data_IF_258210238224
#
_entry.id   IF_258210238224
#
_cell.length_a   1.000
_cell.length_b   1.000
_cell.length_c   1.000
_cell.angle_alpha   90.00
_cell.angle_beta   90.00
_cell.angle_gamma   90.00
#
_symmetry.space_group_name_H-M   'P 1'
#
loop_
_entity.id
_entity.type
_entity.pdbx_description
1 polymer ?
#
# COMPACT_ATOMS: atom_id res chain seq x y z
N UNK A 1 -4.01 18.83 51.30
CA UNK A 1 -3.30 18.33 49.63
C UNK A 1 -3.44 17.46 48.74
N UNK A 2 -3.93 16.20 49.68
CA UNK A 2 -4.42 15.35 48.60
C UNK A 2 -5.64 14.93 47.80
N UNK A 3 -6.42 15.59 48.21
CA UNK A 3 -7.54 16.02 47.47
C UNK A 3 -7.42 16.44 46.03
N UNK A 4 -6.82 17.67 45.71
CA UNK A 4 -6.50 18.47 44.94
C UNK A 4 -5.97 17.82 43.30
N UNK A 5 -4.86 16.74 44.06
CA UNK A 5 -3.81 15.93 42.95
C UNK A 5 -4.83 14.55 42.47
N UNK A 6 -6.02 13.88 43.51
CA UNK A 6 -6.49 13.31 42.52
C UNK A 6 -7.72 14.02 42.06
N UNK A 7 -8.23 14.88 42.25
CA UNK A 7 -8.92 15.84 40.79
C UNK A 7 -8.07 15.84 39.60
N UNK A 8 -6.75 16.67 39.65
CA UNK A 8 -5.88 16.69 38.61
C UNK A 8 -5.67 15.58 37.88
N UNK A 9 -5.56 14.72 38.47
CA UNK A 9 -4.80 13.29 37.78
C UNK A 9 -6.14 12.46 37.11
N UNK A 10 -7.51 12.90 38.00
CA UNK A 10 -8.55 12.34 36.63
C UNK A 10 -9.08 13.24 35.85
N UNK A 11 -8.69 14.72 35.63
CA UNK A 11 -8.91 15.07 34.45
C UNK A 11 -8.32 14.77 33.77
N UNK A 12 -6.73 14.81 33.93
CA UNK A 12 -5.33 14.78 33.00
C UNK A 12 -6.15 13.05 32.07
N UNK A 13 -6.82 12.11 33.14
CA UNK A 13 -6.92 10.79 32.33
C UNK A 13 -8.35 10.72 31.25
N UNK A 14 -8.70 11.79 31.58
CA UNK A 14 -10.02 12.11 30.99
C UNK A 14 -9.87 12.55 29.78
N UNK A 15 -9.04 13.60 30.06
CA UNK A 15 -8.64 14.10 28.63
C UNK A 15 -8.00 13.99 27.42
N UNK A 16 -6.65 12.94 28.46
CA UNK A 16 -6.21 11.88 27.37
C UNK A 16 -7.19 10.77 26.65
N UNK A 17 -8.00 10.21 27.11
CA UNK A 17 -8.88 9.37 27.06
C UNK A 17 -9.48 10.06 25.48
N UNK A 18 -10.32 11.23 25.90
CA UNK A 18 -11.06 12.12 24.98
C UNK A 18 -10.22 12.34 23.79
N UNK A 19 -8.61 12.65 24.08
CA UNK A 19 -7.98 12.93 22.62
C UNK A 19 -7.57 11.40 21.97
N UNK A 20 -7.57 10.79 22.44
CA UNK A 20 -7.42 9.19 21.77
C UNK A 20 -8.34 8.92 20.84
N UNK A 21 -9.26 8.79 21.98
CA UNK A 21 -10.37 8.81 20.91
C UNK A 21 -11.39 9.85 19.78
N UNK A 22 -10.68 10.80 20.07
CA UNK A 22 -11.23 11.91 18.76
C UNK A 22 -10.10 11.75 17.74
N UNK A 23 -8.72 11.15 18.07
CA UNK A 23 -7.61 10.76 17.15
C UNK A 23 -8.20 9.44 16.39
N UNK A 24 -8.65 8.64 17.33
CA UNK A 24 -8.60 6.89 16.47
C UNK A 24 -9.84 7.24 15.56
N UNK A 25 -10.86 8.32 16.21
CA UNK A 25 -12.27 8.52 15.26
C UNK A 25 -12.16 9.19 14.09
N UNK A 26 -11.08 10.22 13.95
CA UNK A 26 -10.54 10.75 12.92
C UNK A 26 -9.35 9.99 11.76
N UNK A 27 -8.78 8.86 12.40
CA UNK A 27 -7.92 8.57 11.82
C UNK A 27 -9.26 7.03 11.17
N UNK A 28 -10.02 6.51 11.94
CA UNK A 28 -11.32 5.60 11.09
C UNK A 28 -11.80 6.01 10.15
N UNK A 29 -12.37 7.83 10.37
CA UNK A 29 -13.17 7.83 8.82
C UNK A 29 -12.39 8.73 7.60
N UNK A 30 -10.94 8.64 8.19
CA UNK A 30 -9.83 9.27 6.94
C UNK A 30 -9.71 7.98 6.57
N UNK A 31 -9.29 6.66 7.06
CA UNK A 31 -9.05 5.42 6.14
C UNK A 31 -10.56 4.90 5.34
N UNK A 32 -11.13 5.17 5.70
CA UNK A 32 -12.59 5.09 5.21
C UNK A 32 -12.45 5.88 3.69
N UNK A 33 -11.80 6.78 3.70
CA UNK A 33 -12.04 7.60 2.44
C UNK A 33 -11.32 6.67 1.29
N UNK A 34 -9.88 6.06 1.75
CA UNK A 34 -9.21 5.87 0.99
C UNK A 34 -9.74 4.05 0.53
N UNK A 35 -10.15 3.44 1.92
CA UNK A 35 -10.83 2.06 1.58
C UNK A 35 -11.83 2.21 0.57
N UNK A 36 -12.77 3.66 0.49
CA UNK A 36 -14.08 3.90 -0.69
C UNK A 36 -13.47 3.65 -1.98
N UNK A 37 -12.33 4.05 -2.50
CA UNK A 37 -12.17 4.06 -3.60
C UNK A 37 -11.78 3.12 -3.78
N UNK A 38 -10.65 2.08 -2.78
CA UNK A 38 -10.09 1.07 -3.07
C UNK A 38 -11.00 -0.20 -3.18
N UNK A 39 -12.28 -0.19 -2.44
CA UNK A 39 -13.61 -0.94 -3.02
C UNK A 39 -13.88 -0.47 -4.52
N UNK A 40 -14.04 0.65 -5.23
CA UNK A 40 -14.18 0.94 -6.33
C UNK A 40 -13.77 -0.19 -7.42
N UNK A 41 -12.11 -0.11 -6.80
CA UNK A 41 -10.56 -0.48 -7.88
C UNK A 41 -11.67 -2.10 -7.82
N UNK A 42 -11.62 -2.74 -6.59
CA UNK A 42 -11.30 -4.09 -5.76
C UNK A 42 -12.77 -5.30 -6.84
N UNK A 43 -14.08 -4.15 -6.71
CA UNK A 43 -14.74 -4.63 -6.99
C UNK A 43 -14.92 -4.74 -9.00
N UNK A 44 -13.99 -4.00 -9.44
CA UNK A 44 -14.17 -4.14 -10.99
C UNK A 44 -13.26 -5.13 -11.57
N UNK A 45 -11.88 -5.90 -10.38
CA UNK A 45 -11.27 -6.75 -10.77
C UNK A 45 -12.00 -8.13 -10.79
N UNK A 46 -11.22 -9.35 -11.53
CA UNK A 46 -11.86 -10.41 -11.45
C UNK A 46 -11.41 -11.45 -10.25
N UNK A 47 -12.20 -12.48 -10.21
CA UNK A 47 -11.31 -12.99 -8.80
C UNK A 47 -10.04 -13.50 -8.91
N UNK A 48 -9.57 -14.15 -10.14
CA UNK A 48 -8.62 -14.53 -10.77
C UNK A 48 -7.83 -13.16 -10.75
N UNK A 49 -7.52 -11.91 -10.80
CA UNK A 49 -6.69 -10.41 -11.01
C UNK A 49 -6.33 -10.23 -9.21
N UNK A 50 -7.57 -10.52 -8.73
CA UNK A 50 -7.30 -10.13 -7.18
C UNK A 50 -6.19 -11.24 -6.67
N UNK A 51 -6.35 -12.79 -7.05
CA UNK A 51 -6.17 -13.92 -6.91
C UNK A 51 -4.23 -13.43 -7.49
N UNK A 52 -4.05 -13.33 -8.47
CA UNK A 52 -2.64 -12.38 -9.05
C UNK A 52 -2.13 -11.48 -8.30
N UNK A 53 -3.20 -9.99 -7.60
CA UNK A 53 -2.19 -9.36 -6.71
C UNK A 53 -2.13 -9.21 -5.99
N UNK A 54 -3.12 -10.39 -5.12
CA UNK A 54 -2.61 -10.32 -3.64
C UNK A 54 -1.70 -11.79 -3.65
N UNK A 55 -0.98 -12.51 -4.76
CA UNK A 55 0.02 -13.41 -5.27
C UNK A 55 1.55 -12.80 -5.65
N UNK A 56 1.14 -11.45 -5.48
CA UNK A 56 2.49 -10.68 -6.08
C UNK A 56 3.16 -10.39 -4.73
N UNK A 57 4.64 -10.23 -4.33
CA UNK A 57 5.69 -9.65 -3.53
C UNK A 57 5.18 -8.38 -3.30
N UNK A 58 5.52 -7.46 -2.28
CA UNK A 58 5.76 -6.26 -2.27
C UNK A 58 6.35 -5.36 -3.04
N UNK A 59 7.58 -5.69 -3.35
CA UNK A 59 8.43 -5.49 -4.14
C UNK A 59 8.29 -5.58 -5.54
N UNK A 60 7.10 -6.29 -5.94
CA UNK A 60 6.60 -6.98 -7.88
C UNK A 60 5.20 -5.49 -7.71
N UNK A 61 4.77 -4.96 -6.35
CA UNK A 61 4.29 -3.92 -6.75
C UNK A 61 4.46 -3.04 -7.35
N UNK A 62 5.73 -2.49 -7.69
CA UNK A 62 6.22 -1.50 -8.50
C UNK A 62 5.81 -1.87 -10.08
N UNK A 63 5.58 -3.12 -10.21
CA UNK A 63 5.53 -2.98 -12.05
C UNK A 63 4.16 -2.43 -12.39
N UNK A 64 2.81 -2.09 -11.21
CA UNK A 64 1.79 -2.07 -11.51
C UNK A 64 1.88 -0.30 -11.69
N UNK A 65 2.88 0.27 -11.42
CA UNK A 65 2.79 1.61 -11.44
C UNK A 65 2.80 2.45 -12.95
N UNK A 66 2.86 1.80 -13.94
CA UNK A 66 2.66 2.34 -14.95
C UNK A 66 1.49 1.71 -15.83
N UNK A 67 0.93 0.40 -15.30
CA UNK A 67 -0.48 0.09 -15.31
C UNK A 67 -1.27 0.60 -14.53
N UNK A 68 -2.07 0.07 -13.78
CA UNK A 68 -2.82 0.12 -12.90
C UNK A 68 -2.70 1.48 -11.70
N UNK A 69 -1.17 1.75 -11.45
CA UNK A 69 -1.19 2.95 -10.51
C UNK A 69 -1.50 4.26 -11.85
N UNK A 70 -0.84 4.41 -13.05
CA UNK A 70 -1.15 4.94 -13.90
C UNK A 70 -2.85 5.55 -14.14
N UNK A 71 -3.36 4.27 -14.32
CA UNK A 71 -4.85 4.31 -14.36
C UNK A 71 -5.52 5.63 -13.19
N UNK A 72 -5.39 5.00 -11.89
CA UNK A 72 -5.68 5.36 -10.92
C UNK A 72 -5.00 7.01 -10.50
N UNK A 73 -4.10 7.45 -11.32
CA UNK A 73 -3.52 8.76 -11.05
C UNK A 73 -4.42 9.50 -12.19
N UNK A 74 -4.76 9.01 -12.82
CA UNK A 74 -5.55 9.51 -14.61
C UNK A 74 -7.28 9.93 -13.89
N UNK A 75 -7.90 8.59 -13.06
CA UNK A 75 -8.95 8.69 -13.03
C UNK A 75 -9.54 9.41 -11.78
N UNK A 76 -8.31 9.65 -10.74
CA UNK A 76 -8.48 10.41 -9.68
C UNK A 76 -7.73 11.30 -9.07
N UNK A 77 -6.28 11.53 -9.78
CA UNK A 77 -5.49 12.52 -8.91
C UNK A 77 -4.92 13.29 -9.91
N UNK A 78 -4.76 13.20 -11.04
CA UNK A 78 -4.45 14.28 -11.74
C UNK A 78 -5.75 15.66 -12.01
N UNK A 79 -4.49 16.40 -12.13
CA UNK A 79 -5.76 17.94 -12.11
C UNK A 79 -6.41 17.97 -10.82
N UNK A 80 -6.39 17.30 -9.79
CA UNK A 80 -7.23 17.44 -8.55
C UNK A 80 -8.99 17.18 -8.33
N UNK A 81 -8.93 16.28 -9.79
CA UNK A 81 -10.11 15.92 -10.35
C UNK A 81 -11.62 15.46 -8.85
N UNK A 82 -10.57 14.21 -7.76
CA UNK A 82 -10.96 14.41 -6.64
C UNK A 82 -10.45 15.38 -5.36
N UNK A 83 -11.22 16.34 -5.48
CA UNK A 83 -10.58 17.49 -4.22
C UNK A 83 -10.50 17.02 -2.94
N UNK A 84 -11.33 16.05 -2.62
CA UNK A 84 -11.64 15.38 -0.82
C UNK A 84 -10.77 14.10 -1.17
N UNK A 85 -10.50 13.06 -1.74
CA UNK A 85 -9.32 12.27 -1.56
C UNK A 85 -7.89 13.50 -1.96
N UNK A 86 -7.47 14.08 -2.50
CA UNK A 86 -6.71 14.95 -3.11
C UNK A 86 -6.48 15.46 -1.68
N UNK A 87 -7.03 16.13 -1.42
CA UNK A 87 -6.84 16.51 0.43
C UNK A 87 -6.66 16.45 1.42
N UNK A 88 -7.33 14.64 0.93
CA UNK A 88 -7.09 13.53 2.39
C UNK A 88 -5.34 13.53 2.20
N UNK A 89 -4.73 13.20 0.95
CA UNK A 89 -3.34 12.48 0.65
C UNK A 89 -2.67 13.74 1.07
N UNK A 90 -2.76 14.84 0.35
CA UNK A 90 -2.22 16.12 0.72
C UNK A 90 -1.83 15.91 2.77
N UNK A 91 -3.27 15.90 3.33
CA UNK A 91 -3.08 16.35 4.79
C UNK A 91 -2.31 15.22 5.54
N UNK A 92 -1.97 13.75 5.12
CA UNK A 92 -1.34 12.92 5.36
C UNK A 92 0.13 12.79 4.59
N UNK A 93 0.49 14.11 4.33
CA UNK A 93 2.00 13.76 3.75
C UNK A 93 2.20 13.40 2.76
N UNK A 94 1.03 13.14 1.70
CA UNK A 94 1.62 12.21 0.02
C UNK A 94 1.14 13.51 -1.23
N UNK A 95 1.84 14.37 -1.40
CA UNK A 95 1.67 15.65 -2.39
C UNK A 95 1.79 14.69 -3.93
N UNK A 96 2.63 13.92 -4.71
CA UNK A 96 2.08 13.52 -5.97
C UNK A 96 1.78 12.95 -6.23
N UNK A 97 1.08 13.09 -6.75
CA UNK A 97 -0.17 12.06 -7.84
C UNK A 97 0.66 10.84 -8.13
N UNK A 98 1.79 9.85 -8.16
CA UNK A 98 2.65 9.23 -8.74
C UNK A 98 2.80 8.59 -7.19
N UNK A 99 3.27 9.09 -6.11
CA UNK A 99 3.26 8.45 -4.96
C UNK A 99 2.26 7.90 -4.20
N UNK A 100 0.94 9.18 -4.38
CA UNK A 100 -0.65 8.82 -3.99
C UNK A 100 -0.74 7.64 -5.10
N UNK A 101 -0.81 7.28 -6.32
CA UNK A 101 -1.26 5.85 -6.79
C UNK A 101 -0.47 4.77 -6.12
N UNK A 102 1.18 4.61 -5.86
CA UNK A 102 1.43 4.09 -5.39
C UNK A 102 0.89 3.40 -3.96
N UNK A 103 0.16 4.18 -3.20
CA UNK A 103 -0.31 3.72 -1.43
C UNK A 103 -1.78 3.17 -2.06
N UNK A 104 -2.59 3.55 -3.22
CA UNK A 104 -3.72 2.82 -3.36
C UNK A 104 -3.56 1.73 -3.91
N UNK A 105 -2.42 1.11 -4.76
CA UNK A 105 -1.79 -0.22 -5.10
C UNK A 105 -1.40 -0.89 -4.06
N UNK A 106 -0.57 -0.28 -2.86
CA UNK A 106 -0.50 -1.24 -2.17
C UNK A 106 -1.62 -1.59 -1.10
N UNK A 107 -2.20 -0.72 -0.98
CA UNK A 107 -3.37 -0.70 0.47
C UNK A 107 -4.33 -1.70 -0.40
N UNK A 108 -4.95 -1.84 -2.40
CA UNK A 108 -5.43 -2.58 -2.54
C UNK A 108 -4.89 -4.10 -2.34
N UNK A 109 -3.69 -4.20 -2.51
CA UNK A 109 -3.10 -5.82 -1.98
C UNK A 109 -3.20 -6.35 -0.58
N UNK A 110 -2.72 -5.27 0.02
CA UNK A 110 -3.59 -5.74 1.12
C UNK A 110 -4.88 -6.34 1.29
N UNK A 111 -6.09 -5.72 1.07
CA UNK A 111 -7.23 -5.45 1.05
C UNK A 111 -7.93 -6.90 0.30
N UNK A 112 -7.49 -6.95 -1.19
CA UNK A 112 -7.92 -8.17 -1.68
C UNK A 112 -7.40 -9.43 -1.11
N UNK A 113 -6.38 -9.73 -0.23
CA UNK A 113 -5.59 -10.60 0.14
C UNK A 113 -6.45 -11.09 1.76
N UNK A 114 -6.88 -9.39 2.43
CA UNK A 114 -7.69 -9.39 3.35
C UNK A 114 -9.35 -10.22 3.69
N UNK A 115 -9.46 -9.86 2.21
CA UNK A 115 -10.72 -10.57 1.82
C UNK A 115 -10.94 -11.46 1.19
N UNK A 116 -9.54 -12.84 1.09
CA UNK A 116 -9.46 -14.03 0.52
C UNK A 116 -10.09 -15.03 1.73
N UNK A 117 -10.92 -16.00 1.22
CA UNK A 117 -10.78 -17.15 2.37
C UNK A 117 -9.55 -17.80 3.08
N UNK A 118 -9.68 -18.13 3.96
CA UNK A 118 -7.94 -18.67 4.85
C UNK A 118 -7.29 -19.79 3.84
N UNK A 119 -8.03 -20.37 2.98
CA UNK A 119 -7.33 -21.76 2.02
C UNK A 119 -6.62 -20.74 1.26
N UNK A 120 -7.02 -19.79 0.24
CA UNK A 120 -6.50 -19.20 -1.26
C UNK A 120 -5.29 -18.12 -0.51
N UNK A 121 -5.01 -17.68 0.87
CA UNK A 121 -4.46 -17.35 1.89
C UNK A 121 -2.97 -17.77 1.95
N UNK A 122 -3.54 -19.39 2.27
CA UNK A 122 -2.08 -20.05 2.84
C UNK A 122 -1.52 -20.55 1.72
N UNK A 123 -1.90 -20.34 0.15
CA UNK A 123 -1.92 -20.45 -1.30
C UNK A 123 -0.56 -19.47 -2.01
N UNK A 124 -1.33 -18.19 -1.19
CA UNK A 124 -1.03 -16.68 -1.75
C UNK A 124 0.35 -16.91 -0.75
N UNK A 125 0.61 -16.98 0.49
CA UNK A 125 1.73 -16.76 1.40
C UNK A 125 2.76 -17.66 0.81
N UNK A 126 2.12 -19.05 0.15
CA UNK A 126 3.18 -20.14 0.14
C UNK A 126 4.18 -19.67 -1.16
N UNK A 127 2.99 -18.27 -2.34
CA UNK A 127 3.80 -17.68 -3.21
C UNK A 127 4.88 -17.00 -3.04
N UNK A 128 4.51 -15.82 -1.88
CA UNK A 128 5.02 -14.75 -1.38
C UNK A 128 6.45 -15.73 -0.58
N UNK A 129 6.17 -16.36 0.20
CA UNK A 129 7.30 -17.25 0.79
C UNK A 129 8.28 -17.83 0.03
N UNK A 130 8.28 -17.90 -1.52
CA UNK A 130 8.55 -19.07 -2.45
C UNK A 130 9.42 -17.58 -2.88
N UNK A 131 8.87 -16.58 -3.18
CA UNK A 131 9.71 -15.25 -4.35
C UNK A 131 10.87 -14.20 -2.85
N UNK A 132 10.42 -14.74 -1.57
CA UNK A 132 11.15 -14.01 -0.46
C UNK A 132 12.52 -15.21 -0.82
N UNK A 133 12.24 -16.51 -0.69
CA UNK A 133 13.38 -17.23 -0.24
C UNK A 133 14.29 -17.30 -1.67
N UNK A 134 14.13 -16.90 -2.98
CA UNK A 134 14.76 -16.98 -4.05
C UNK A 134 15.67 -15.32 -4.04
N UNK A 135 15.12 -14.25 -3.46
CA UNK A 135 15.59 -13.07 -3.36
C UNK A 135 16.45 -13.00 -2.27
N UNK A 136 16.04 -13.74 -1.09
CA UNK A 136 17.25 -13.72 0.25
C UNK A 136 18.61 -14.63 -0.58
N UNK A 137 18.28 -15.64 -1.42
CA UNK A 137 19.43 -16.54 -1.97
C UNK A 137 20.04 -15.87 -2.67
N UNK A 138 19.74 -15.38 -3.87
CA UNK A 138 20.18 -14.20 -5.03
C UNK A 138 21.11 -13.06 -4.51
N UNK A 139 20.51 -12.51 -3.40
CA UNK A 139 21.10 -11.53 -2.46
C UNK A 139 22.21 -12.39 -1.69
N UNK A 140 22.14 -13.22 -1.03
CA UNK A 140 23.85 -13.76 -0.72
C UNK A 140 24.21 -14.40 -1.77
N UNK A 141 24.32 -14.50 -3.16
CA UNK A 141 25.12 -14.94 -3.55
C UNK A 141 25.92 -13.64 -4.68
N UNK A 142 25.45 -12.99 -4.93
CA UNK A 142 25.90 -11.32 -5.22
C UNK A 142 26.44 -11.24 -4.15
N UNK A 143 26.65 -11.61 -3.18
CA UNK A 143 28.12 -11.24 -2.09
C UNK A 143 29.46 -12.13 -2.35
N UNK A 144 29.10 -13.30 -3.13
CA UNK A 144 30.21 -14.24 -3.19
C UNK A 144 30.49 -13.30 -4.49
N UNK A 145 29.69 -13.50 -5.42
CA UNK A 145 30.08 -13.78 -7.44
C UNK A 145 30.18 -12.43 -7.62
N UNK A 146 29.99 -11.09 -6.16
CA UNK A 146 29.52 -9.63 -7.00
C UNK A 146 28.08 -9.56 -7.67
N UNK A 147 28.03 -8.61 -7.90
CA UNK A 147 26.54 -7.78 -8.72
C UNK A 147 26.68 -8.75 -9.68
N UNK A 148 25.64 -9.22 -10.51
CA UNK A 148 25.20 -10.22 -12.08
C UNK A 148 25.63 -8.30 -12.52
N UNK A 149 26.92 -8.69 -13.72
CA UNK A 149 27.22 -7.68 -14.44
C UNK A 149 25.69 -7.70 -15.32
N UNK A 150 25.68 -6.66 -15.68
CA UNK A 150 24.14 -6.22 -16.49
C UNK A 150 24.64 -6.40 -17.91
N UNK A 151 24.27 -7.72 -18.34
CA UNK A 151 24.68 -7.79 -19.42
C UNK A 151 23.95 -6.95 -20.72
N UNK A 152 24.51 -5.61 -20.86
CA UNK A 152 23.84 -5.13 -22.10
C UNK A 152 23.44 -6.00 -23.23
N UNK A 153 22.44 -6.35 -23.55
CA UNK A 153 21.94 -6.62 -24.66
C UNK A 153 21.62 -5.60 -25.95
N UNK A 154 21.71 -4.54 -25.57
CA UNK A 154 21.06 -3.65 -26.51
C UNK A 154 22.90 -3.26 -27.26
N UNK A 155 22.72 -4.41 -28.51
CA UNK A 155 23.10 -4.51 -29.91
C UNK A 155 21.95 -5.16 -30.73
N UNK A 156 20.99 -4.59 -31.22
CA UNK A 156 20.23 -4.20 -32.23
C UNK A 156 21.05 -3.65 -33.44
N UNK A 157 21.86 -4.54 -33.97
CA UNK A 157 22.16 -4.12 -35.71
C UNK A 157 21.24 -3.12 -36.19
N UNK A 158 21.20 -1.89 -36.69
CA UNK A 158 20.66 -1.25 -37.36
C UNK A 158 20.26 -1.56 -38.94
N UNK A 159 19.30 -2.37 -39.57
CA UNK A 159 19.18 -2.46 -40.35
C UNK A 159 18.75 -1.27 -41.34
N UNK A 160 19.73 -0.89 -42.10
CA UNK A 160 19.47 0.39 -42.97
C UNK A 160 18.02 -0.19 -44.08
#
# INVERSE_FOLDING_TARGET
MKTKNILLVSLLATALTASVTVYMHSRDAQTRILDSYVNIIASELSEEDKYELASMSEDELISLYFSLGMDIRNRWLWNNRQTILSLYLYCHGTFEPETMSGLFVHRLWEKVYEDMPPEKQKEVDKRRNKALRYKLMRQELDKYLGPAEKIDTEQTPDHE
#
